data_IF_900427294390
#
_entry.id   IF_900427294390
#
_cell.length_a   1.000
_cell.length_b   1.000
_cell.length_c   1.000
_cell.angle_alpha   90.00
_cell.angle_beta   90.00
_cell.angle_gamma   90.00
#
_symmetry.space_group_name_H-M   'P 1'
#
loop_
_entity.id
_entity.type
_entity.pdbx_description
1 polymer ?
#
# COMPACT_ATOMS: atom_id res chain seq x y z
N UNK A 1 -2.02 70.88 -36.34
CA UNK A 1 -1.67 70.43 -37.82
C UNK A 1 -2.24 69.15 -37.99
N UNK A 2 -3.17 68.94 -38.44
CA UNK A 2 -3.72 67.36 -38.79
C UNK A 2 -3.66 67.45 -40.63
N UNK A 3 -2.59 66.61 -40.99
CA UNK A 3 -2.49 66.42 -42.84
C UNK A 3 -3.00 64.90 -42.92
N UNK A 4 -3.72 64.87 -44.01
CA UNK A 4 -4.27 63.96 -44.29
C UNK A 4 -3.65 63.48 -45.36
N UNK A 5 -3.18 61.59 -45.74
CA UNK A 5 -2.71 61.56 -47.11
C UNK A 5 -3.76 61.42 -48.25
N UNK A 6 -3.54 61.73 -49.61
CA UNK A 6 -4.70 62.34 -51.06
C UNK A 6 -5.14 60.81 -51.30
N UNK A 7 -6.16 61.19 -51.52
CA UNK A 7 -6.80 60.08 -52.90
C UNK A 7 -6.14 59.55 -54.65
N UNK A 8 -6.50 58.19 -54.27
CA UNK A 8 -5.98 57.91 -55.40
C UNK A 8 -7.28 57.71 -56.47
N UNK A 9 -6.37 57.94 -57.47
CA UNK A 9 -7.64 58.20 -58.93
C UNK A 9 -7.83 56.40 -59.66
N UNK A 10 -8.54 56.97 -60.24
CA UNK A 10 -9.08 55.55 -61.27
C UNK A 10 -8.10 54.96 -62.24
N UNK A 11 -6.84 55.04 -62.26
CA UNK A 11 -6.14 53.93 -63.26
C UNK A 11 -5.54 52.57 -63.03
N UNK A 12 -5.81 52.29 -61.43
CA UNK A 12 -5.32 50.72 -61.48
C UNK A 12 -6.25 49.99 -61.47
N UNK A 13 -7.85 50.14 -62.26
CA UNK A 13 -8.67 49.42 -62.67
C UNK A 13 -8.58 48.64 -63.79
N UNK A 14 -7.22 48.54 -64.20
CA UNK A 14 -7.75 47.57 -65.87
C UNK A 14 -6.69 46.76 -66.33
N UNK A 15 -6.34 46.01 -65.29
CA UNK A 15 -4.77 45.07 -65.69
C UNK A 15 -5.08 43.68 -64.25
N UNK A 16 -6.29 43.48 -64.18
CA UNK A 16 -7.21 42.03 -63.07
C UNK A 16 -8.02 41.82 -64.07
N UNK A 17 -7.60 41.24 -65.12
CA UNK A 17 -8.59 40.40 -65.97
C UNK A 17 -8.16 39.28 -67.22
N UNK A 18 -6.94 38.67 -66.79
CA UNK A 18 -7.20 37.56 -67.97
C UNK A 18 -6.37 36.35 -66.99
N UNK A 19 -6.99 34.87 -67.00
CA UNK A 19 -7.03 33.34 -67.06
C UNK A 19 -7.12 33.44 -65.24
N UNK A 20 -8.48 32.90 -64.88
CA UNK A 20 -8.84 31.55 -64.40
C UNK A 20 -8.83 30.35 -64.45
N UNK A 21 -7.80 29.67 -63.79
CA UNK A 21 -7.83 28.33 -63.85
C UNK A 21 -8.41 27.30 -63.40
N UNK A 22 -9.63 27.25 -64.32
CA UNK A 22 -10.55 25.66 -64.09
C UNK A 22 -10.91 24.66 -62.81
N UNK A 23 -11.79 24.94 -61.82
CA UNK A 23 -12.11 24.15 -60.63
C UNK A 23 -11.58 22.66 -60.72
N UNK A 24 -11.84 22.17 -61.83
CA UNK A 24 -11.97 20.72 -61.78
C UNK A 24 -10.63 19.48 -62.25
N UNK A 25 -9.57 20.66 -61.96
CA UNK A 25 -8.45 20.16 -61.92
C UNK A 25 -7.57 20.04 -60.81
N UNK A 26 -7.81 20.95 -59.42
CA UNK A 26 -7.62 20.94 -58.55
C UNK A 26 -7.81 19.34 -57.56
N UNK A 27 -9.16 19.15 -57.97
CA UNK A 27 -9.89 17.83 -57.11
C UNK A 27 -9.30 16.03 -57.76
N UNK A 28 -8.94 16.72 -58.67
CA UNK A 28 -8.40 15.33 -59.88
C UNK A 28 -6.61 14.90 -58.98
N UNK A 29 -6.17 16.28 -58.70
CA UNK A 29 -4.63 15.89 -58.38
C UNK A 29 -4.63 15.67 -56.71
N UNK A 30 -5.82 16.20 -56.10
CA UNK A 30 -5.86 15.73 -54.74
C UNK A 30 -6.33 14.54 -54.26
N UNK A 31 -7.35 13.47 -55.03
CA UNK A 31 -7.58 12.36 -54.89
C UNK A 31 -6.35 11.37 -55.51
N UNK A 32 -5.54 11.83 -56.57
CA UNK A 32 -4.70 11.05 -56.94
C UNK A 32 -3.15 11.18 -55.98
N UNK A 33 -2.83 12.29 -55.27
CA UNK A 33 -2.35 12.08 -53.84
C UNK A 33 -2.66 11.47 -52.72
N UNK A 34 -3.77 10.83 -53.12
CA UNK A 34 -4.68 10.03 -51.42
C UNK A 34 -4.44 8.92 -51.62
N UNK A 35 -4.95 8.26 -53.15
CA UNK A 35 -4.27 6.98 -53.73
C UNK A 35 -2.55 6.68 -54.00
N UNK A 36 -1.99 7.52 -54.08
CA UNK A 36 -0.66 7.12 -53.88
C UNK A 36 -0.11 6.68 -52.69
N UNK A 37 -0.48 7.27 -51.51
CA UNK A 37 -0.40 7.40 -50.22
C UNK A 37 -1.19 5.48 -49.01
N UNK A 38 -1.95 5.35 -50.33
CA UNK A 38 -2.77 4.21 -49.85
C UNK A 38 -1.95 2.79 -50.63
N UNK A 39 -1.12 3.21 -51.44
CA UNK A 39 -0.40 1.93 -52.04
C UNK A 39 1.09 1.45 -51.71
N UNK A 40 1.68 2.20 -50.76
CA UNK A 40 2.93 2.03 -50.06
C UNK A 40 2.79 1.40 -47.84
N UNK A 41 1.72 0.77 -48.16
CA UNK A 41 1.10 -0.39 -47.47
C UNK A 41 0.93 -1.53 -47.22
N UNK A 42 1.64 -2.03 -48.52
CA UNK A 42 1.60 -3.47 -48.91
C UNK A 42 2.75 -3.70 -49.02
N UNK A 43 3.99 -4.15 -48.03
CA UNK A 43 5.66 -5.32 -48.89
C UNK A 43 5.98 -4.19 -47.05
N UNK A 44 5.97 -5.02 -45.98
CA UNK A 44 7.55 -4.99 -45.15
C UNK A 44 7.13 -6.49 -43.72
N UNK A 45 7.55 -6.85 -44.03
CA UNK A 45 8.00 -8.45 -43.40
C UNK A 45 7.37 -7.88 -41.89
N UNK A 46 6.82 -8.89 -40.78
CA UNK A 46 6.46 -8.96 -39.81
C UNK A 46 7.23 -8.76 -38.54
N UNK A 47 6.79 -7.95 -37.85
CA UNK A 47 7.48 -7.78 -35.93
C UNK A 47 5.85 -7.63 -35.64
N UNK A 48 6.10 -8.06 -34.06
CA UNK A 48 5.10 -8.13 -33.41
C UNK A 48 4.09 -6.90 -32.73
N UNK A 49 3.63 -5.69 -33.40
CA UNK A 49 2.40 -4.98 -32.80
C UNK A 49 1.60 -5.28 -32.16
N UNK A 50 1.62 -5.81 -31.21
CA UNK A 50 0.28 -6.49 -30.14
C UNK A 50 0.11 -5.09 -28.75
N UNK A 51 0.07 -3.93 -29.10
CA UNK A 51 -0.43 -2.95 -27.96
C UNK A 51 -1.16 -1.82 -28.29
N UNK A 52 -2.00 -1.28 -29.19
CA UNK A 52 -2.82 -0.47 -29.31
C UNK A 52 -3.68 -0.09 -28.73
N UNK A 53 -4.45 -1.57 -27.97
CA UNK A 53 -5.74 -1.62 -27.54
C UNK A 53 -6.03 -1.50 -26.07
N UNK A 54 -4.63 -1.39 -25.12
CA UNK A 54 -4.42 -1.60 -23.33
C UNK A 54 -4.64 -0.58 -23.23
N UNK A 55 -5.42 0.18 -22.54
CA UNK A 55 -5.66 1.26 -21.84
C UNK A 55 -4.39 1.44 -20.60
N UNK A 56 -3.81 2.25 -19.87
CA UNK A 56 -2.89 2.06 -18.76
C UNK A 56 -3.49 1.90 -17.61
N UNK A 57 -3.58 1.29 -16.64
CA UNK A 57 -4.50 1.52 -15.12
C UNK A 57 -3.47 2.41 -14.46
N UNK A 58 -2.32 3.22 -14.19
CA UNK A 58 -2.06 3.85 -13.45
C UNK A 58 -0.75 3.80 -14.91
N UNK A 59 -0.01 5.80 -14.84
CA UNK A 59 0.40 5.79 -15.35
C UNK A 59 1.42 7.72 -14.97
N UNK A 60 3.01 7.15 -14.43
CA UNK A 60 3.61 8.74 -14.16
C UNK A 60 5.02 8.59 -14.69
N UNK A 61 5.31 9.73 -14.46
CA UNK A 61 7.26 10.70 -15.45
C UNK A 61 8.44 9.80 -14.04
N UNK A 62 9.24 9.41 -15.11
CA UNK A 62 10.14 8.80 -14.41
C UNK A 62 11.98 9.02 -14.89
N UNK A 63 12.87 9.09 -14.40
CA UNK A 63 13.94 8.44 -15.20
C UNK A 63 13.90 6.76 -14.24
N UNK A 64 14.36 6.12 -15.75
CA UNK A 64 14.75 4.77 -15.74
C UNK A 64 16.07 4.91 -15.69
N UNK A 65 16.47 3.62 -14.69
CA UNK A 65 18.08 3.19 -14.31
C UNK A 65 17.91 1.79 -14.42
N UNK A 66 19.04 0.46 -14.84
CA UNK A 66 18.93 -0.67 -14.12
C UNK A 66 20.60 -0.78 -14.02
N UNK A 67 20.49 -1.86 -13.08
CA UNK A 67 21.71 -2.17 -12.93
C UNK A 67 22.83 -2.99 -14.20
N UNK A 68 24.07 -2.52 -14.02
CA UNK A 68 24.76 -3.31 -15.26
C UNK A 68 24.88 -4.47 -14.70
N UNK A 69 24.35 -5.16 -16.05
CA UNK A 69 24.66 -6.78 -15.75
C UNK A 69 25.70 -7.07 -15.64
N UNK A 70 26.91 -6.64 -16.01
CA UNK A 70 28.47 -6.86 -15.73
C UNK A 70 29.02 -7.17 -14.38
N UNK A 71 28.74 -5.25 -13.96
CA UNK A 71 29.32 -5.33 -12.47
C UNK A 71 28.30 -6.03 -11.45
N UNK A 72 26.34 -5.79 -11.56
CA UNK A 72 25.67 -5.79 -10.41
C UNK A 72 25.60 -5.61 -9.39
N UNK A 73 26.40 -4.08 -9.48
CA UNK A 73 26.61 -2.66 -8.56
C UNK A 73 25.99 -1.33 -8.83
N UNK A 74 26.56 -1.40 -9.97
CA UNK A 74 26.20 0.07 -10.90
C UNK A 74 24.99 0.23 -11.36
N UNK A 75 24.68 1.61 -10.99
CA UNK A 75 23.50 2.25 -12.21
C UNK A 75 23.53 2.89 -13.08
N UNK A 76 22.96 2.35 -14.16
CA UNK A 76 23.35 2.55 -15.61
C UNK A 76 22.15 3.44 -15.95
N UNK A 77 22.16 5.15 -16.49
CA UNK A 77 20.70 5.31 -16.92
C UNK A 77 20.31 4.81 -18.39
N UNK A 78 18.95 4.12 -18.40
CA UNK A 78 18.13 3.58 -19.69
C UNK A 78 17.46 4.76 -19.84
N UNK A 79 17.39 5.64 -20.23
CA UNK A 79 16.66 7.01 -20.33
C UNK A 79 17.12 8.33 -20.28
N UNK A 80 17.74 9.01 -20.98
CA UNK A 80 18.52 10.56 -20.67
C UNK A 80 17.12 11.34 -20.82
N UNK A 81 15.99 11.51 -20.30
CA UNK A 81 15.07 11.92 -20.21
C UNK A 81 13.73 11.46 -19.07
N UNK A 82 13.56 12.39 -18.21
CA UNK A 82 12.40 11.30 -17.96
C UNK A 82 10.92 10.44 -19.10
N UNK A 83 10.75 9.12 -18.69
CA UNK A 83 10.00 8.70 -19.84
C UNK A 83 8.37 8.18 -18.88
N UNK A 84 7.34 7.83 -19.30
CA UNK A 84 6.17 7.49 -19.04
C UNK A 84 6.59 6.10 -18.83
N UNK A 85 6.16 5.71 -17.14
CA UNK A 85 6.19 4.51 -16.34
C UNK A 85 4.49 4.38 -16.30
N UNK A 86 3.98 3.19 -16.48
CA UNK A 86 2.67 2.75 -16.68
C UNK A 86 2.68 1.20 -16.45
N UNK A 87 1.05 0.83 -15.31
CA UNK A 87 0.85 -0.49 -15.38
C UNK A 87 -0.20 -1.03 -16.55
N UNK A 88 -0.08 -2.11 -16.76
CA UNK A 88 -0.89 -2.42 -18.07
C UNK A 88 -1.16 -3.96 -17.50
N UNK A 89 -2.58 -4.17 -17.62
CA UNK A 89 -3.09 -5.74 -17.48
C UNK A 89 -3.16 -6.16 -18.67
N UNK A 90 -2.61 -7.31 -19.04
CA UNK A 90 -2.36 -8.09 -20.47
C UNK A 90 -3.74 -9.14 -20.27
N UNK A 91 -5.05 -8.92 -20.64
CA UNK A 91 -6.06 -9.82 -20.48
C UNK A 91 -5.64 -10.94 -21.12
N UNK A 92 -4.74 -11.00 -22.51
CA UNK A 92 -4.31 -12.76 -22.75
C UNK A 92 -3.68 -12.94 -22.22
N UNK A 93 -2.80 -13.14 -21.61
CA UNK A 93 -2.47 -13.39 -20.39
C UNK A 93 -2.40 -13.88 -19.29
N UNK A 94 -3.18 -12.92 -18.73
CA UNK A 94 -3.83 -12.65 -17.40
C UNK A 94 -2.77 -12.28 -16.47
N UNK A 95 -2.03 -11.74 -17.28
CA UNK A 95 -1.23 -10.84 -16.05
C UNK A 95 -1.22 -8.86 -16.40
N UNK A 96 -0.22 -8.94 -15.01
CA UNK A 96 0.29 -7.31 -15.15
C UNK A 96 1.52 -7.07 -15.00
N UNK A 97 1.69 -6.08 -16.07
CA UNK A 97 2.92 -5.50 -16.44
C UNK A 97 3.25 -3.91 -16.00
N UNK A 98 4.57 -3.72 -15.91
CA UNK A 98 4.75 -1.92 -15.77
C UNK A 98 5.45 -2.34 -17.05
N UNK A 99 5.61 -1.41 -17.92
CA UNK A 99 5.75 -0.60 -19.34
C UNK A 99 6.54 0.43 -19.29
N UNK A 100 7.45 1.01 -19.59
CA UNK A 100 8.18 2.03 -20.22
C UNK A 100 8.80 1.97 -21.69
N UNK A 101 8.07 2.84 -22.71
CA UNK A 101 8.98 3.08 -23.97
C UNK A 101 8.98 4.26 -24.29
N UNK A 102 10.68 4.01 -24.93
CA UNK A 102 11.40 5.26 -25.11
C UNK A 102 12.05 4.99 -26.76
N UNK A 103 11.23 6.31 -27.73
CA UNK A 103 11.44 6.29 -28.43
C UNK A 103 10.46 4.87 -29.20
N UNK A 104 10.68 3.81 -29.96
CA UNK A 104 10.67 3.05 -30.78
C UNK A 104 10.75 1.45 -29.57
N UNK A 105 11.20 1.59 -28.68
CA UNK A 105 11.83 0.59 -27.77
C UNK A 105 11.50 0.33 -26.62
N UNK A 106 10.46 -0.52 -26.26
CA UNK A 106 10.67 -1.33 -25.01
C UNK A 106 11.53 -0.96 -24.22
N UNK A 107 12.06 -0.68 -22.99
CA UNK A 107 12.85 -0.02 -21.97
C UNK A 107 12.23 -0.66 -20.47
N UNK A 108 11.15 -0.81 -20.19
CA UNK A 108 10.28 -1.78 -19.15
C UNK A 108 9.81 -2.39 -20.14
N UNK A 109 9.97 -4.03 -19.86
CA UNK A 109 8.33 -4.76 -19.73
C UNK A 109 8.58 -5.83 -18.78
N UNK A 110 7.75 -5.45 -17.38
CA UNK A 110 8.52 -6.36 -16.34
C UNK A 110 7.17 -6.61 -16.22
N UNK A 111 6.73 -8.24 -16.11
CA UNK A 111 5.77 -8.57 -15.67
C UNK A 111 5.67 -8.71 -14.33
N UNK A 112 4.61 -8.69 -13.44
CA UNK A 112 4.67 -8.30 -12.33
C UNK A 112 4.23 -9.60 -11.57
N UNK A 113 5.12 -10.01 -9.96
CA UNK A 113 4.94 -11.43 -9.81
C UNK A 113 4.39 -11.13 -8.29
N UNK A 114 4.10 -12.20 -7.47
CA UNK A 114 3.82 -12.12 -6.15
C UNK A 114 4.82 -11.68 -4.87
N UNK A 115 5.94 -12.31 -5.78
CA UNK A 115 7.19 -12.46 -5.02
C UNK A 115 8.23 -11.24 -5.45
N UNK A 116 7.40 -10.50 -5.94
CA UNK A 116 8.39 -9.39 -6.74
C UNK A 116 8.03 -8.11 -5.22
N UNK A 117 9.11 -7.23 -5.13
CA UNK A 117 9.12 -6.15 -3.62
C UNK A 117 9.81 -4.90 -4.48
N UNK A 118 9.06 -3.56 -4.07
CA UNK A 118 9.37 -2.42 -4.54
C UNK A 118 10.24 -1.80 -3.57
N UNK A 119 11.17 -1.24 -3.26
CA UNK A 119 12.14 -1.08 -2.51
C UNK A 119 12.46 0.24 -2.52
N UNK A 120 11.59 1.58 -1.75
CA UNK A 120 12.09 2.86 -1.79
C UNK A 120 13.78 3.34 -0.85
N UNK A 121 14.59 3.61 -1.57
CA UNK A 121 16.04 3.77 -0.99
C UNK A 121 16.53 4.80 -1.02
N UNK A 122 15.88 5.66 -1.94
CA UNK A 122 15.84 7.57 -1.22
C UNK A 122 14.21 8.19 -1.02
N UNK A 123 14.38 9.30 -0.78
CA UNK A 123 13.18 10.33 -0.66
C UNK A 123 12.38 9.97 -2.48
N UNK A 124 13.18 10.24 -3.66
CA UNK A 124 12.40 10.31 -5.05
C UNK A 124 13.13 9.02 -5.81
N UNK A 125 13.83 7.97 -5.12
CA UNK A 125 14.00 6.80 -5.74
C UNK A 125 13.77 5.47 -5.28
N UNK A 126 13.05 4.17 -5.88
CA UNK A 126 12.93 3.15 -5.96
C UNK A 126 13.40 2.13 -6.81
N UNK A 127 13.27 0.75 -6.46
CA UNK A 127 13.90 -0.20 -7.50
C UNK A 127 13.05 -1.51 -6.70
N UNK A 128 13.12 -2.37 -7.86
CA UNK A 128 12.55 -3.71 -8.10
C UNK A 128 13.49 -4.54 -8.81
N UNK A 129 13.46 -5.95 -8.41
CA UNK A 129 14.39 -6.91 -9.19
C UNK A 129 13.59 -7.44 -9.73
N UNK A 130 13.62 -8.07 -10.95
CA UNK A 130 13.06 -8.56 -12.35
C UNK A 130 13.24 -10.07 -12.59
N UNK A 131 13.15 -11.34 -12.08
CA UNK A 131 14.28 -12.43 -12.05
C UNK A 131 14.26 -12.65 -13.72
N UNK A 132 12.75 -12.37 -14.08
CA UNK A 132 12.84 -12.80 -15.36
C UNK A 132 13.22 -12.29 -16.49
N UNK A 133 13.97 -11.20 -16.72
CA UNK A 133 14.29 -10.24 -17.36
C UNK A 133 16.05 -9.58 -16.56
N UNK A 134 15.96 -10.97 -15.44
CA UNK A 134 17.59 -10.73 -14.83
C UNK A 134 18.20 -9.54 -14.98
N UNK A 135 17.33 -8.73 -14.83
CA UNK A 135 17.74 -6.94 -14.30
C UNK A 135 17.04 -6.57 -12.98
N UNK A 136 17.56 -5.36 -12.38
CA UNK A 136 17.12 -4.56 -11.12
C UNK A 136 16.60 -3.49 -12.20
N UNK A 137 15.44 -2.82 -11.95
CA UNK A 137 15.00 -1.29 -12.28
C UNK A 137 14.85 -0.67 -11.48
N UNK A 138 15.51 0.77 -11.92
CA UNK A 138 15.43 2.00 -10.62
C UNK A 138 14.31 2.75 -11.24
N UNK A 139 13.63 3.54 -10.33
CA UNK A 139 12.78 4.67 -11.31
C UNK A 139 13.16 5.97 -10.32
N UNK A 140 13.64 7.31 -10.65
CA UNK A 140 14.18 8.48 -9.99
C UNK A 140 12.33 9.38 -10.86
N UNK A 141 12.17 9.78 -9.62
CA UNK A 141 10.68 10.71 -9.20
C UNK A 141 11.15 11.79 -8.88
N UNK A 142 9.84 13.06 -9.96
CA UNK A 142 10.25 14.14 -9.87
C UNK A 142 9.99 14.58 -8.23
N UNK A 143 9.08 14.33 -7.48
CA UNK A 143 8.73 14.09 -6.01
C UNK A 143 8.80 13.11 -5.37
N UNK A 144 8.99 13.20 -3.99
CA UNK A 144 8.65 11.96 -2.80
C UNK A 144 6.80 11.33 -3.38
N UNK A 145 5.76 11.97 -3.51
CA UNK A 145 4.87 12.07 -3.51
C UNK A 145 4.41 10.95 -4.82
N UNK A 146 5.21 11.05 -5.75
CA UNK A 146 5.05 10.16 -7.24
C UNK A 146 5.90 8.85 -7.03
N UNK A 147 7.11 9.09 -5.58
CA UNK A 147 7.45 7.68 -5.48
C UNK A 147 6.74 6.81 -4.46
N UNK A 148 6.10 7.81 -3.64
CA UNK A 148 5.35 7.06 -3.03
C UNK A 148 4.02 6.12 -3.42
N UNK A 149 3.11 7.38 -4.43
CA UNK A 149 2.11 6.69 -5.28
C UNK A 149 2.69 5.42 -6.07
N UNK A 150 3.92 5.36 -7.13
CA UNK A 150 4.24 4.64 -7.51
C UNK A 150 3.96 3.02 -6.87
N UNK A 151 4.35 3.29 -5.18
CA UNK A 151 4.99 1.92 -4.45
C UNK A 151 3.44 1.51 -4.07
N UNK A 152 2.68 2.59 -4.00
CA UNK A 152 1.38 2.00 -3.16
C UNK A 152 0.76 0.92 -3.99
N UNK A 153 0.57 1.80 -5.82
CA UNK A 153 0.17 1.05 -7.10
C UNK A 153 0.74 -0.45 -7.43
N UNK A 154 2.11 -0.18 -7.15
CA UNK A 154 3.04 -1.69 -7.02
C UNK A 154 2.51 -2.62 -6.27
N UNK A 155 2.06 -2.45 -5.09
CA UNK A 155 1.30 -3.49 -3.93
C UNK A 155 0.05 -4.07 -4.71
N UNK A 156 -0.78 -3.08 -4.41
CA UNK A 156 -1.90 -2.98 -5.14
C UNK A 156 -2.22 -3.83 -6.58
N UNK A 157 -1.55 -3.90 -7.31
CA UNK A 157 -0.95 -4.66 -8.83
C UNK A 157 -0.59 -6.14 -8.85
N UNK A 158 0.08 -5.92 -7.26
CA UNK A 158 1.11 -7.13 -6.63
C UNK A 158 0.15 -7.84 -6.12
N UNK A 159 -1.00 -7.45 -5.56
CA UNK A 159 -1.98 -8.41 -4.84
C UNK A 159 -3.12 -8.59 -6.08
N UNK A 160 -3.46 -7.98 -7.08
CA UNK A 160 -3.92 -8.37 -8.29
C UNK A 160 -3.64 -9.54 -9.39
N UNK A 161 -2.18 -9.41 -9.37
CA UNK A 161 -1.59 -10.55 -10.08
C UNK A 161 -1.78 -11.85 -9.25
N UNK A 162 -2.11 -11.77 -7.76
CA UNK A 162 -1.80 -13.06 -6.78
C UNK A 162 -3.16 -13.42 -7.43
N UNK A 163 -4.22 -13.06 -6.85
CA UNK A 163 -5.54 -13.20 -7.19
C UNK A 163 -5.87 -13.24 -8.69
N UNK A 164 -5.14 -13.26 -9.95
CA UNK A 164 -5.69 -13.29 -11.15
C UNK A 164 -4.75 -14.63 -11.51
N UNK A 165 -3.49 -14.96 -11.10
CA UNK A 165 -3.27 -16.34 -10.76
C UNK A 165 -3.84 -17.59 -9.92
N UNK A 166 -4.03 -17.19 -8.62
CA UNK A 166 -5.72 -17.86 -8.33
C UNK A 166 -6.92 -18.51 -9.06
N UNK A 167 -7.44 -17.60 -9.47
CA UNK A 167 -8.54 -17.50 -10.59
C UNK A 167 -8.59 -18.52 -11.73
N UNK A 168 -6.95 -18.63 -12.21
CA UNK A 168 -6.78 -18.98 -13.41
C UNK A 168 -6.46 -20.77 -13.10
N UNK A 169 -5.62 -20.89 -11.59
CA UNK A 169 -5.48 -22.57 -10.46
C UNK A 169 -6.69 -23.17 -10.17
N UNK A 170 -7.64 -22.25 -9.88
CA UNK A 170 -9.05 -22.68 -9.40
C UNK A 170 -9.65 -23.76 -10.59
N UNK A 171 -9.50 -22.95 -12.47
CA UNK A 171 -9.68 -24.23 -13.21
C UNK A 171 -9.30 -25.21 -13.69
N UNK A 172 -8.26 -25.27 -13.20
CA UNK A 172 -7.85 -26.24 -13.17
C UNK A 172 -7.34 -27.57 -12.51
N UNK A 173 -8.14 -27.45 -11.07
CA UNK A 173 -7.77 -28.52 -10.13
C UNK A 173 -9.02 -29.48 -10.26
N UNK A 174 -9.86 -29.51 -11.09
CA UNK A 174 -10.93 -30.64 -11.32
C UNK A 174 -10.82 -31.96 -12.09
N UNK A 175 -9.19 -31.94 -11.97
CA UNK A 175 -9.22 -33.62 -12.78
C UNK A 175 -7.57 -33.39 -12.00
N UNK A 176 -7.42 -34.47 -10.71
CA UNK A 176 -6.56 -35.27 -10.83
C UNK A 176 -6.80 -35.78 -9.65
N UNK A 177 -7.50 -37.26 -9.18
CA UNK A 177 -7.03 -37.50 -7.89
C UNK A 177 -5.85 -38.75 -7.81
N UNK A 178 -5.91 -38.49 -6.10
CA UNK A 178 -4.72 -39.50 -5.18
C UNK A 178 -3.35 -39.29 -5.27
N UNK A 179 -3.18 -38.68 -3.59
CA UNK A 179 -2.29 -39.43 -2.82
C UNK A 179 -0.67 -39.47 -2.88
N UNK A 180 -0.34 -38.99 -1.91
CA UNK A 180 1.21 -39.69 -1.45
C UNK A 180 1.56 -38.99 -0.31
N UNK A 181 0.83 -38.92 1.35
CA UNK A 181 1.82 -38.45 2.52
C UNK A 181 2.55 -39.85 2.55
N UNK A 182 4.10 -39.59 2.87
CA UNK A 182 4.72 -40.07 3.60
C UNK A 182 5.41 -39.38 4.60
N UNK A 183 5.52 -39.97 5.71
CA UNK A 183 6.24 -39.18 7.09
C UNK A 183 7.55 -39.64 7.10
N UNK A 184 8.83 -39.23 7.35
CA UNK A 184 9.93 -39.36 8.76
C UNK A 184 11.33 -38.73 8.00
N UNK A 185 11.78 -39.00 9.71
CA UNK A 185 13.40 -38.27 9.55
C UNK A 185 13.53 -36.61 9.21
N UNK A 186 13.87 -36.02 10.82
CA UNK A 186 14.63 -36.30 11.67
C UNK A 186 16.31 -36.88 11.51
N UNK A 187 17.25 -35.76 11.86
CA UNK A 187 18.17 -35.54 12.59
C UNK A 187 20.14 -34.61 11.95
N UNK A 188 20.64 -33.80 12.68
CA UNK A 188 20.62 -32.92 12.71
C UNK A 188 22.26 -32.35 12.73
N UNK A 189 22.24 -31.10 12.80
CA UNK A 189 23.66 -30.30 13.23
C UNK A 189 25.37 -29.69 11.96
N UNK A 190 25.44 -28.90 12.72
CA UNK A 190 26.24 -27.74 12.26
C UNK A 190 27.68 -27.32 11.84
N UNK A 191 28.56 -27.37 11.31
CA UNK A 191 29.84 -27.17 11.17
C UNK A 191 30.48 -25.44 10.57
N UNK A 192 30.61 -24.61 12.37
CA UNK A 192 31.75 -23.62 12.61
C UNK A 192 33.10 -24.33 11.71
N UNK A 193 33.72 -23.35 10.68
CA UNK A 193 35.03 -23.36 10.54
C UNK A 193 35.85 -22.60 11.39
N UNK A 194 36.68 -22.63 11.80
CA UNK A 194 38.14 -22.13 13.00
C UNK A 194 39.26 -21.96 12.04
N UNK A 195 39.65 -21.17 12.36
CA UNK A 195 41.79 -21.34 12.24
C UNK A 195 41.99 -20.55 11.58
N UNK A 196 43.16 -19.58 11.76
CA UNK A 196 44.31 -19.15 11.02
C UNK A 196 45.05 -18.12 11.73
N UNK A 197 46.01 -18.13 13.09
CA UNK A 197 46.89 -17.00 13.58
C UNK A 197 47.83 -17.11 12.66
N UNK A 198 48.07 -15.34 12.39
CA UNK A 198 49.49 -15.27 12.02
C UNK A 198 50.11 -13.83 12.65
N UNK A 199 51.25 -13.93 13.53
CA UNK A 199 51.87 -12.88 14.13
C UNK A 199 52.54 -12.20 12.94
N UNK A 200 52.41 -10.52 13.18
CA UNK A 200 53.28 -9.76 12.77
C UNK A 200 53.75 -8.52 13.54
N UNK A 201 54.72 -7.97 14.13
CA UNK A 201 54.63 -7.00 15.00
C UNK A 201 55.22 -6.01 14.28
N UNK A 202 53.53 -5.34 14.39
CA UNK A 202 54.37 -3.46 14.00
C UNK A 202 54.06 -3.00 15.29
N UNK A 203 54.76 -1.71 15.68
CA UNK A 203 54.38 -0.70 16.66
C UNK A 203 53.08 -0.19 16.34
N UNK A 204 52.30 -0.05 17.34
CA UNK A 204 51.18 0.53 17.51
C UNK A 204 51.03 1.29 18.42
N UNK A 205 50.92 2.78 17.99
CA UNK A 205 51.05 3.87 18.87
C UNK A 205 50.01 3.70 20.16
N UNK A 206 50.50 4.83 21.20
CA UNK A 206 49.36 5.02 22.28
C UNK A 206 47.75 5.44 21.96
N UNK A 207 47.96 6.16 20.53
CA UNK A 207 46.89 7.00 20.45
C UNK A 207 45.83 5.78 19.71
N UNK A 208 46.45 4.59 19.08
CA UNK A 208 45.11 3.70 18.63
C UNK A 208 44.49 3.18 20.04
N UNK A 209 45.12 2.60 21.20
CA UNK A 209 45.08 2.45 22.26
C UNK A 209 43.66 2.85 22.75
N UNK A 210 43.40 4.27 22.51
CA UNK A 210 42.72 5.31 23.02
C UNK A 210 41.43 5.46 21.84
N UNK A 211 41.78 4.96 21.02
CA UNK A 211 41.28 5.03 19.82
C UNK A 211 40.02 3.83 19.88
N UNK A 212 40.90 3.02 20.22
CA UNK A 212 40.25 1.17 20.62
C UNK A 212 39.30 0.94 22.15
N UNK A 213 39.87 1.81 22.79
CA UNK A 213 39.08 2.00 23.95
C UNK A 213 37.10 2.51 24.50
N UNK A 214 37.59 3.88 23.19
CA UNK A 214 36.24 4.11 22.93
C UNK A 214 35.32 3.88 22.15
N UNK A 215 35.76 2.99 21.28
CA UNK A 215 35.08 2.18 20.51
C UNK A 215 34.35 0.50 21.18
N UNK A 216 35.83 0.43 21.81
CA UNK A 216 35.26 -1.03 22.72
C UNK A 216 33.97 -0.43 24.06
N UNK A 217 34.14 0.93 24.37
CA UNK A 217 32.83 1.75 25.39
C UNK A 217 31.18 1.81 24.80
N UNK A 218 31.65 2.52 22.75
CA UNK A 218 30.63 2.33 22.43
C UNK A 218 30.13 0.81 21.96
N UNK A 219 30.54 0.04 21.83
CA UNK A 219 30.28 -1.26 21.43
C UNK A 219 29.61 -1.82 22.95
N UNK A 220 30.25 -1.75 23.82
CA UNK A 220 29.38 -2.15 25.25
C UNK A 220 28.15 -1.58 25.34
N UNK A 221 28.51 -0.47 25.27
CA UNK A 221 27.35 0.72 25.30
C UNK A 221 26.10 0.21 24.12
N UNK A 222 25.75 0.15 23.10
CA UNK A 222 25.52 -1.15 22.12
C UNK A 222 24.45 -2.27 22.67
N UNK A 223 25.74 -2.75 22.95
CA UNK A 223 25.49 -4.29 23.68
C UNK A 223 24.23 -4.15 25.02
N UNK A 224 24.85 -3.20 25.70
CA UNK A 224 23.56 -2.97 26.59
C UNK A 224 22.53 -2.30 26.52
N UNK A 225 22.29 -2.11 25.39
CA UNK A 225 21.46 -1.40 24.85
C UNK A 225 20.74 -2.17 23.88
N UNK A 226 21.14 -3.46 23.01
CA UNK A 226 20.69 -4.24 22.13
C UNK A 226 19.98 -5.46 22.98
N UNK A 227 19.54 -5.39 24.64
CA UNK A 227 18.89 -6.34 25.18
C UNK A 227 17.61 -6.03 25.15
N UNK A 228 17.10 -4.52 24.64
CA UNK A 228 15.66 -4.53 24.11
C UNK A 228 15.31 -5.16 23.01
N UNK A 229 16.17 -5.12 22.36
CA UNK A 229 15.98 -5.43 20.60
C UNK A 229 15.57 -7.14 20.99
N UNK A 230 16.59 -7.95 21.74
CA UNK A 230 16.20 -9.61 21.86
C UNK A 230 14.47 -9.61 22.65
N UNK A 231 14.30 -8.72 23.75
CA UNK A 231 13.01 -8.55 24.18
C UNK A 231 11.57 -8.36 23.28
N UNK A 232 11.69 -7.28 22.52
CA UNK A 232 11.06 -6.88 21.23
C UNK A 232 10.93 -8.01 19.90
N UNK A 233 12.31 -8.30 19.85
CA UNK A 233 11.96 -9.60 18.65
C UNK A 233 11.19 -11.18 18.67
N UNK A 234 11.45 -11.51 20.62
CA UNK A 234 10.74 -12.37 21.02
C UNK A 234 9.28 -11.99 21.08
N UNK A 235 8.94 -10.94 21.63
CA UNK A 235 7.63 -10.71 21.76
C UNK A 235 6.46 -10.60 20.44
N UNK A 236 7.42 -10.14 19.10
CA UNK A 236 6.57 -9.97 18.16
C UNK A 236 6.74 -11.61 17.40
N UNK A 237 7.73 -12.07 18.02
CA UNK A 237 7.61 -13.51 17.26
C UNK A 237 6.44 -14.31 17.92
N UNK A 238 6.29 -14.44 19.81
CA UNK A 238 4.81 -15.03 19.93
C UNK A 238 3.52 -14.53 19.52
N UNK A 239 3.92 -12.78 19.25
CA UNK A 239 2.19 -12.53 18.55
C UNK A 239 2.14 -13.05 17.44
N UNK A 240 3.16 -12.99 16.64
CA UNK A 240 2.80 -14.11 14.96
C UNK A 240 2.51 -15.27 15.26
N UNK A 241 3.24 -16.04 16.41
CA UNK A 241 2.95 -17.12 16.64
C UNK A 241 1.69 -17.38 17.03
N UNK A 242 0.86 -16.64 17.84
CA UNK A 242 -0.48 -16.58 18.36
C UNK A 242 -1.23 -16.55 17.39
N UNK A 243 -0.61 -15.24 16.35
CA UNK A 243 -1.57 -14.85 15.10
C UNK A 243 -1.57 -15.89 14.19
N UNK A 244 -0.35 -17.19 13.88
CA UNK A 244 -0.67 -17.92 12.68
C UNK A 244 -1.51 -19.25 13.32
N UNK A 245 -1.72 -18.85 14.93
CA UNK A 245 -2.81 -20.31 15.95
C UNK A 245 -3.93 -19.57 15.41
N UNK A 246 -4.36 -18.40 15.73
CA UNK A 246 -5.56 -17.80 14.74
C UNK A 246 -5.79 -18.37 13.53
N UNK A 247 -5.02 -18.35 12.63
CA UNK A 247 -5.14 -18.31 11.03
C UNK A 247 -5.68 -19.55 10.82
N UNK A 248 -5.31 -20.89 11.76
CA UNK A 248 -5.10 -22.06 11.73
C UNK A 248 -6.23 -22.72 11.71
N UNK A 249 -6.36 -21.91 13.10
CA UNK A 249 -8.36 -22.51 13.91
C UNK A 249 -9.05 -21.80 12.80
N UNK A 250 -9.17 -20.86 12.07
CA UNK A 250 -9.79 -20.32 11.30
C UNK A 250 -10.06 -20.53 10.20
N UNK A 251 -9.22 -21.22 9.52
CA UNK A 251 -8.73 -22.03 8.77
C UNK A 251 -9.56 -23.78 8.16
N UNK A 252 -9.16 -23.92 9.99
CA UNK A 252 -10.03 -25.31 10.38
C UNK A 252 -11.57 -25.17 10.14
N UNK A 253 -11.66 -24.02 10.90
CA UNK A 253 -13.67 -23.61 10.76
C UNK A 253 -13.96 -22.95 9.07
N UNK A 254 -13.22 -23.03 8.74
CA UNK A 254 -13.58 -22.37 7.37
C UNK A 254 -13.68 -23.80 6.47
N UNK A 255 -13.04 -24.72 6.69
CA UNK A 255 -13.11 -26.23 5.94
C UNK A 255 -14.11 -26.68 6.50
N UNK A 256 -14.55 -27.13 7.72
CA UNK A 256 -15.38 -27.64 8.49
C UNK A 256 -16.74 -26.74 7.95
N UNK A 257 -17.27 -25.93 7.63
CA UNK A 257 -18.17 -24.81 7.49
C UNK A 257 -18.08 -25.48 5.79
N UNK A 258 -17.35 -25.31 5.21
CA UNK A 258 -17.57 -26.22 3.34
C UNK A 258 -17.76 -27.65 3.31
N UNK A 259 -17.44 -28.12 4.51
CA UNK A 259 -17.98 -29.25 4.46
C UNK A 259 -19.57 -29.65 4.75
N UNK A 260 -19.87 -28.45 5.65
CA UNK A 260 -21.30 -28.52 6.18
C UNK A 260 -22.64 -28.22 5.17
N UNK A 261 -21.89 -27.36 4.08
CA UNK A 261 -22.46 -26.90 3.26
C UNK A 261 -22.29 -27.51 2.09
N UNK A 262 -21.61 -28.55 1.88
CA UNK A 262 -21.65 -29.82 0.95
C UNK A 262 -22.66 -30.25 1.32
N UNK A 263 -22.48 -31.06 2.82
CA UNK A 263 -24.13 -31.89 2.95
C UNK A 263 -24.93 -31.83 2.89
N UNK A 264 -25.55 -30.05 3.28
CA UNK A 264 -26.48 -29.31 3.22
C UNK A 264 -26.97 -29.55 1.40
N UNK A 265 -25.76 -28.69 0.44
CA UNK A 265 -26.41 -29.23 -1.10
C UNK A 265 -26.76 -30.78 -1.28
N UNK A 266 -25.80 -31.71 -0.99
CA UNK A 266 -26.30 -32.99 -1.15
C UNK A 266 -27.71 -33.64 -0.66
N UNK A 267 -28.35 -33.23 0.69
CA UNK A 267 -29.64 -33.09 0.90
C UNK A 267 -30.52 -32.73 0.23
N UNK A 268 -30.65 -31.04 -0.34
CA UNK A 268 -31.20 -30.73 -1.31
C UNK A 268 -31.46 -31.33 -2.38
N UNK A 269 -30.48 -31.84 -2.95
CA UNK A 269 -30.39 -32.52 -4.47
C UNK A 269 -30.65 -33.67 -4.24
N UNK A 270 -31.03 -34.29 -3.35
CA UNK A 270 -31.51 -35.74 -2.40
C UNK A 270 -33.15 -35.50 -2.93
N UNK A 271 -33.70 -34.46 -1.85
CA UNK A 271 -34.75 -33.84 -1.95
C UNK A 271 -35.27 -33.32 -2.92
N UNK A 272 -34.89 -33.42 -4.19
CA UNK A 272 -35.35 -32.34 -5.25
C UNK A 272 -34.90 -33.46 -6.28
N UNK A 273 -34.47 -34.68 -6.48
CA UNK A 273 -34.90 -35.72 -6.71
C UNK A 273 -35.96 -36.79 -6.39
N UNK A 274 -35.99 -36.80 -4.87
CA UNK A 274 -37.29 -37.43 -4.94
C UNK A 274 -38.52 -36.77 -4.48
N UNK A 275 -38.89 -35.65 -4.72
CA UNK A 275 -39.64 -35.04 -5.76
C UNK A 275 -39.99 -34.82 -6.86
N UNK A 276 -38.87 -35.37 -7.84
CA UNK A 276 -38.80 -35.26 -9.10
C UNK A 276 -39.81 -36.92 -9.28
N UNK A 277 -39.12 -37.90 -8.45
CA UNK A 277 -39.73 -39.24 -8.90
C UNK A 277 -41.18 -39.28 -8.38
N UNK A 278 -41.39 -38.40 -7.55
CA UNK A 278 -43.10 -37.91 -7.16
C UNK A 278 -43.59 -37.64 -7.97
N UNK A 279 -43.61 -36.30 -8.66
CA UNK A 279 -43.76 -35.97 -9.76
C UNK A 279 -43.89 -37.42 -10.68
N UNK A 280 -43.00 -37.72 -11.09
CA UNK A 280 -43.31 -38.82 -12.24
C UNK A 280 -44.05 -39.81 -12.02
N UNK A 281 -43.93 -40.27 -10.70
CA UNK A 281 -45.26 -41.17 -10.44
C UNK A 281 -46.81 -40.87 -10.22
N UNK A 282 -46.82 -39.44 -9.98
CA UNK A 282 -48.38 -38.83 -10.03
C UNK A 282 -48.74 -38.92 -11.41
N UNK A 283 -47.66 -38.13 -12.48
CA UNK A 283 -48.15 -38.05 -13.38
C UNK A 283 -48.52 -39.68 -14.56
N UNK A 284 -47.74 -40.81 -14.12
CA UNK A 284 -48.10 -42.19 -14.11
C UNK A 284 -49.16 -42.23 -14.17
N UNK A 285 -49.97 -41.83 -12.87
CA UNK A 285 -51.33 -42.55 -12.17
C UNK A 285 -52.24 -41.59 -12.75
N UNK A 286 -52.28 -40.45 -13.21
CA UNK A 286 -52.82 -39.42 -14.03
C UNK A 286 -53.46 -40.36 -15.46
N UNK A 287 -52.47 -40.83 -15.95
CA UNK A 287 -52.58 -42.09 -17.34
C UNK A 287 -53.73 -43.03 -17.16
N UNK A 288 -54.06 -43.67 -15.77
CA UNK A 288 -54.83 -44.59 -15.92
C UNK A 288 -55.78 -44.51 -15.42
N UNK A 289 -55.96 -43.30 -14.61
CA UNK A 289 -57.49 -43.16 -14.29
C UNK A 289 -58.62 -42.77 -15.16
N UNK A 290 -58.85 -43.41 -16.40
CA UNK A 290 -60.05 -43.06 -16.94
C UNK A 290 -61.26 -44.67 -17.23
N UNK A 291 -61.79 -44.73 -15.86
CA UNK A 291 -63.11 -45.47 -15.79
C UNK A 291 -63.89 -45.20 -14.72
N UNK A 292 -65.07 -44.03 -14.80
CA UNK A 292 -66.45 -44.47 -14.49
C UNK A 292 -66.90 -44.29 -12.59
N UNK A 293 -66.45 -45.02 -11.91
CA UNK A 293 -66.45 -45.17 -10.41
C UNK A 293 -65.95 -44.74 -9.29
N UNK A 294 -65.30 -43.60 -9.49
CA UNK A 294 -64.32 -42.79 -8.85
C UNK A 294 -65.44 -41.63 -7.90
N UNK A 295 -66.45 -41.34 -8.57
CA UNK A 295 -67.28 -39.90 -8.66
C UNK A 295 -68.27 -40.50 -6.84
N UNK A 296 -68.42 -41.60 -6.54
CA UNK A 296 -69.35 -41.64 -5.48
C UNK A 296 -68.83 -41.47 -4.41
N UNK A 297 -67.23 -42.34 -4.19
CA UNK A 297 -66.54 -42.99 -2.94
C UNK A 297 -65.91 -41.22 -2.69
N UNK A 298 -65.25 -40.24 -4.00
CA UNK A 298 -64.35 -39.07 -3.18
C UNK A 298 -65.32 -38.13 -2.93
N UNK A 299 -66.85 -38.05 -2.52
CA UNK A 299 -67.64 -37.19 -2.04
C UNK A 299 -67.06 -37.24 -0.49
N UNK A 300 -67.35 -38.66 0.43
CA UNK A 300 -66.91 -38.62 1.84
C UNK A 300 -65.55 -38.56 1.82
N UNK A 301 -64.32 -39.00 1.36
CA UNK A 301 -63.07 -38.33 1.30
C UNK A 301 -63.05 -36.99 1.27
N UNK A 302 -63.36 -36.71 0.39
CA UNK A 302 -63.00 -34.99 0.16
C UNK A 302 -63.46 -34.53 1.26
N UNK A 303 -64.60 -34.95 2.56
CA UNK A 303 -65.40 -34.04 3.06
C UNK A 303 -64.31 -34.72 4.85
N UNK A 304 -63.79 -35.68 4.58
CA UNK A 304 -62.76 -36.35 5.98
C UNK A 304 -61.30 -35.30 5.65
N UNK A 305 -60.89 -35.17 4.63
CA UNK A 305 -59.70 -34.22 3.97
C UNK A 305 -59.94 -32.73 4.68
N UNK A 306 -61.19 -32.37 4.05
CA UNK A 306 -61.21 -31.02 4.62
C UNK A 306 -61.42 -30.65 5.91
N UNK A 307 -61.85 -31.79 6.94
CA UNK A 307 -61.79 -32.20 8.32
C UNK A 307 -60.31 -32.20 8.66
N UNK A 308 -59.80 -32.74 8.14
CA UNK A 308 -58.29 -33.45 8.70
C UNK A 308 -57.30 -31.98 8.43
N UNK A 309 -57.32 -31.25 7.15
CA UNK A 309 -57.05 -29.51 6.56
C UNK A 309 -57.32 -28.90 8.22
N UNK A 310 -58.86 -28.98 8.34
CA UNK A 310 -59.18 -27.64 9.26
C UNK A 310 -58.12 -28.00 10.36
N UNK A 311 -58.40 -29.40 10.89
CA UNK A 311 -57.56 -29.85 12.23
C UNK A 311 -55.69 -29.62 12.01
N UNK A 312 -54.77 -29.82 11.21
CA UNK A 312 -53.74 -29.39 10.49
C UNK A 312 -53.37 -27.75 10.45
N UNK A 313 -54.41 -27.24 10.38
CA UNK A 313 -54.26 -25.53 9.97
C UNK A 313 -54.79 -24.97 11.67
N UNK A 314 -55.54 -25.48 11.94
CA UNK A 314 -55.87 -25.35 13.80
C UNK A 314 -54.20 -25.18 14.49
N UNK A 315 -53.53 -26.33 14.24
CA UNK A 315 -52.33 -27.35 15.14
C UNK A 315 -51.07 -26.12 14.21
N UNK A 316 -51.15 -25.81 13.27
CA UNK A 316 -50.47 -24.46 12.59
C UNK A 316 -50.69 -23.37 12.79
N UNK A 317 -51.72 -23.23 13.43
CA UNK A 317 -51.78 -21.76 14.17
C UNK A 317 -51.54 -21.85 16.04
N UNK A 318 -51.60 -22.71 16.14
CA UNK A 318 -51.23 -22.58 17.51
C UNK A 318 -49.35 -23.36 17.82
N UNK A 319 -48.74 -23.98 16.83
CA UNK A 319 -47.45 -23.95 16.77
C UNK A 319 -47.34 -22.62 16.27
N UNK A 320 -47.78 -22.01 15.41
CA UNK A 320 -46.99 -20.06 15.23
C UNK A 320 -47.68 -19.36 16.09
N UNK A 321 -48.66 -19.29 17.12
CA UNK A 321 -48.68 -19.22 18.32
C UNK A 321 -47.51 -19.49 19.17
N UNK A 322 -47.34 -21.10 19.75
CA UNK A 322 -46.39 -21.12 20.53
C UNK A 322 -44.72 -20.79 19.75
N UNK A 323 -44.29 -20.66 18.86
CA UNK A 323 -43.32 -20.33 17.80
C UNK A 323 -43.19 -18.55 17.99
N UNK A 324 -44.23 -17.81 18.12
CA UNK A 324 -44.21 -16.71 18.18
C UNK A 324 -43.26 -16.39 19.56
N UNK A 325 -43.42 -16.47 21.00
CA UNK A 325 -42.59 -16.58 21.46
C UNK A 325 -41.23 -17.44 21.53
N UNK A 326 -40.38 -18.02 20.57
CA UNK A 326 -39.18 -18.71 19.89
C UNK A 326 -38.47 -17.57 19.02
N UNK A 327 -38.23 -16.17 19.22
CA UNK A 327 -37.61 -14.83 18.75
C UNK A 327 -36.40 -14.45 19.33
N UNK A 328 -35.96 -15.36 20.53
CA UNK A 328 -35.00 -15.23 21.30
C UNK A 328 -33.71 -14.62 20.64
N UNK A 329 -33.60 -14.86 18.81
CA UNK A 329 -32.47 -14.61 18.36
C UNK A 329 -32.28 -13.14 17.81
N UNK A 330 -33.41 -12.73 18.56
CA UNK A 330 -33.03 -10.96 18.45
C UNK A 330 -32.38 -10.24 19.28
N UNK A 331 -32.19 -10.80 21.07
CA UNK A 331 -31.63 -9.89 22.24
C UNK A 331 -29.98 -9.76 21.45
N UNK A 332 -29.48 -11.23 20.78
CA UNK A 332 -28.24 -11.28 20.08
C UNK A 332 -27.99 -9.54 19.11
N UNK A 333 -28.54 -9.84 17.89
CA UNK A 333 -29.28 -8.87 17.23
C UNK A 333 -29.21 -7.13 17.73
N UNK A 334 -30.07 -7.25 18.79
CA UNK A 334 -30.05 -5.95 19.52
C UNK A 334 -28.86 -5.52 20.31
N UNK A 335 -28.02 -6.63 20.96
CA UNK A 335 -27.08 -6.30 21.84
C UNK A 335 -25.97 -5.87 20.94
N UNK A 336 -26.03 -6.23 19.75
CA UNK A 336 -24.64 -6.34 18.62
C UNK A 336 -24.94 -5.00 17.90
N UNK A 337 -26.47 -4.44 17.99
CA UNK A 337 -26.64 -3.39 17.24
C UNK A 337 -26.51 -2.32 18.32
N UNK A 338 -26.87 -2.01 19.89
CA UNK A 338 -26.28 -1.34 20.86
C UNK A 338 -25.01 -1.03 20.80
N UNK A 339 -24.15 -2.10 20.91
CA UNK A 339 -22.85 -1.85 21.29
C UNK A 339 -21.99 -1.26 19.61
N UNK A 340 -22.48 -1.41 18.38
CA UNK A 340 -22.18 -0.90 17.63
C UNK A 340 -22.25 0.71 17.48
N UNK A 341 -23.84 0.80 17.77
CA UNK A 341 -24.11 2.10 18.18
C UNK A 341 -23.41 3.17 19.46
N UNK A 342 -22.72 2.12 20.76
CA UNK A 342 -21.67 2.65 21.49
C UNK A 342 -20.38 2.87 21.36
N UNK A 343 -19.56 2.07 20.23
CA UNK A 343 -18.80 2.16 19.61
C UNK A 343 -18.43 3.39 18.53
N UNK A 344 -19.45 3.68 17.34
CA UNK A 344 -19.47 5.19 16.61
C UNK A 344 -19.43 6.18 17.58
N UNK A 345 -20.39 6.21 18.98
CA UNK A 345 -20.76 7.37 19.38
C UNK A 345 -18.79 7.43 20.50
N UNK A 346 -18.51 6.42 20.58
CA UNK A 346 -16.80 6.47 21.06
C UNK A 346 -15.63 7.07 20.44
N UNK A 347 -16.35 6.36 19.18
CA UNK A 347 -14.97 6.94 18.17
C UNK A 347 -15.62 8.72 17.46
N UNK A 348 -16.67 9.13 17.45
CA UNK A 348 -16.90 10.35 16.83
C UNK A 348 -16.37 11.24 18.29
N UNK A 349 -16.22 10.75 19.08
CA UNK A 349 -15.08 11.58 20.27
C UNK A 349 -14.02 11.34 20.28
N UNK A 350 -13.41 10.00 19.88
CA UNK A 350 -11.96 10.20 20.02
C UNK A 350 -11.63 10.85 18.94
N UNK A 351 -12.09 10.62 17.36
CA UNK A 351 -11.76 11.76 16.55
C UNK A 351 -12.00 13.20 17.22
N UNK A 352 -12.89 14.01 17.99
CA UNK A 352 -13.29 15.23 18.39
C UNK A 352 -11.94 15.58 18.84
N UNK A 353 -11.15 14.81 20.05
CA UNK A 353 -10.73 14.84 20.98
C UNK A 353 -9.05 14.69 20.12
N UNK A 354 -8.86 14.07 19.45
CA UNK A 354 -7.67 14.00 17.93
C UNK A 354 -7.40 15.21 17.38
N UNK A 355 -8.80 15.78 16.86
CA UNK A 355 -8.61 17.42 16.40
C UNK A 355 -8.19 18.41 16.92
N UNK A 356 -8.75 18.32 18.42
CA UNK A 356 -8.17 19.11 19.18
C UNK A 356 -6.86 19.51 19.74
N UNK A 357 -6.56 17.96 19.83
CA UNK A 357 -5.33 17.31 19.86
C UNK A 357 -3.93 17.93 18.95
N UNK A 358 -4.12 17.88 17.40
CA UNK A 358 -3.91 17.96 16.25
C UNK A 358 -3.64 19.59 16.51
N UNK A 359 -4.76 20.30 16.67
CA UNK A 359 -4.94 21.97 16.72
C UNK A 359 -3.96 22.35 17.76
N UNK A 360 -4.28 21.74 18.98
CA UNK A 360 -2.96 22.46 19.74
C UNK A 360 -1.41 22.11 19.47
N UNK A 361 -1.64 20.86 18.82
CA UNK A 361 -0.11 21.02 18.52
C UNK A 361 0.78 21.85 17.47
N UNK A 362 -0.36 22.07 16.51
CA UNK A 362 -0.05 23.20 15.21
C UNK A 362 0.06 24.24 15.66
N UNK A 363 -0.91 24.96 17.01
CA UNK A 363 -0.47 26.27 17.41
C UNK A 363 0.75 26.18 18.41
N UNK A 364 1.11 25.45 19.10
CA UNK A 364 1.86 25.31 19.57
C UNK A 364 3.71 25.40 18.64
N UNK A 365 3.43 24.54 17.95
CA UNK A 365 4.76 24.96 16.66
C UNK A 365 4.30 26.31 16.29
N UNK A 366 3.63 26.58 16.09
CA UNK A 366 3.46 27.87 15.48
C UNK A 366 4.06 29.01 16.54
N UNK A 367 3.95 28.81 17.36
CA UNK A 367 4.31 29.36 18.82
C UNK A 367 6.04 29.53 18.48
N UNK A 368 6.40 28.13 18.87
CA UNK A 368 8.17 27.53 18.51
C UNK A 368 8.83 28.39 17.79
N UNK A 369 7.83 27.94 16.06
CA UNK A 369 8.41 28.97 15.34
C UNK A 369 8.02 30.66 15.64
N UNK A 370 7.60 31.19 15.50
CA UNK A 370 7.65 32.74 16.52
C UNK A 370 9.09 32.89 17.23
N UNK A 371 9.06 32.11 18.39
CA UNK A 371 10.11 31.92 19.39
C UNK A 371 11.58 31.99 18.84
N UNK A 372 11.44 30.93 17.76
CA UNK A 372 12.89 31.04 16.62
C UNK A 372 13.50 32.06 16.13
N UNK A 373 11.95 33.12 15.52
CA UNK A 373 12.44 33.78 14.83
C UNK A 373 12.37 35.21 15.45
N UNK A 374 11.89 34.95 16.66
CA UNK A 374 12.50 36.21 18.02
C UNK A 374 14.01 35.85 18.04
N UNK A 375 14.15 34.78 18.46
CA UNK A 375 15.50 34.65 19.05
C UNK A 375 16.98 34.54 17.90
N UNK A 376 16.63 34.41 16.32
CA UNK A 376 17.35 34.37 15.99
C UNK A 376 17.48 35.98 14.79
N UNK A 377 16.53 36.89 15.56
CA UNK A 377 16.95 38.31 15.64
C UNK A 377 17.31 38.88 16.40
N UNK A 378 17.37 38.43 17.61
CA UNK A 378 18.06 38.99 18.82
C UNK A 378 19.61 38.69 18.57
N UNK A 379 19.86 36.99 18.04
CA UNK A 379 21.16 36.95 17.77
C UNK A 379 21.44 37.85 16.70
N UNK A 380 20.88 38.26 15.95
CA UNK A 380 21.47 39.03 14.54
C UNK A 380 21.84 40.52 15.18
N UNK A 381 20.57 40.82 15.70
CA UNK A 381 20.79 42.61 16.64
C UNK A 381 22.17 42.53 17.46
N UNK A 382 22.53 40.86 18.33
CA UNK A 382 23.72 41.31 18.70
C UNK A 382 25.23 41.16 18.09
N UNK A 383 24.52 40.65 16.80
CA UNK A 383 26.27 40.79 15.99
C UNK A 383 26.20 42.02 15.23
N UNK A 384 25.34 43.25 15.55
CA UNK A 384 25.31 44.03 14.45
C UNK A 384 25.65 45.36 15.52
N UNK A 385 26.12 44.74 16.72
CA UNK A 385 26.45 45.60 17.65
C UNK A 385 28.02 45.14 18.49
N UNK A 386 29.14 45.48 17.33
CA UNK A 386 30.30 45.03 18.23
C UNK A 386 30.93 46.86 18.60
N UNK A 387 29.96 47.72 18.30
CA UNK A 387 30.70 48.68 18.58
C UNK A 387 30.80 49.72 20.40
N UNK A 388 29.41 49.34 20.39
CA UNK A 388 29.15 49.61 22.42
C UNK A 388 30.17 48.89 23.16
N UNK A 389 30.80 47.43 22.54
CA UNK A 389 31.18 47.02 24.03
C UNK A 389 32.65 47.09 23.74
N UNK A 390 33.48 47.75 22.88
CA UNK A 390 34.79 48.48 22.53
C UNK A 390 34.86 49.60 23.22
N UNK A 391 33.74 50.32 23.03
CA UNK A 391 33.95 51.61 23.78
C UNK A 391 33.60 51.56 25.59
N UNK A 392 32.44 50.51 26.13
CA UNK A 392 32.62 50.44 27.37
C UNK A 392 34.24 49.82 28.25
N UNK A 393 34.83 49.03 27.19
CA UNK A 393 36.20 48.49 27.82
C UNK A 393 37.41 49.36 27.87
N UNK A 394 37.27 50.42 26.42
CA UNK A 394 38.17 51.51 26.72
C UNK A 394 37.98 53.15 27.19
N UNK A 395 36.81 52.99 27.93
CA UNK A 395 36.04 54.05 28.79
C UNK A 395 36.48 53.63 30.48
N UNK A 396 36.73 52.14 30.68
CA UNK A 396 37.72 51.30 31.56
C UNK A 396 39.11 51.74 31.95
N UNK A 397 39.66 51.43 30.26
CA UNK A 397 40.65 51.37 30.31
C UNK A 397 41.63 52.68 30.85
N UNK A 398 40.63 53.47 30.16
CA UNK A 398 41.46 55.47 30.59
C UNK A 398 40.84 55.53 31.98
N UNK A 399 40.56 55.33 32.55
CA UNK A 399 39.91 55.05 34.27
C UNK A 399 40.90 54.55 34.86
N UNK A 400 41.34 53.32 34.93
CA UNK A 400 42.59 52.61 35.33
C UNK A 400 44.19 53.19 35.29
N UNK A 401 44.19 54.25 34.50
CA UNK A 401 45.58 54.45 34.20
C UNK A 401 46.17 55.38 35.96
N UNK A 402 45.30 55.36 36.60
CA UNK A 402 45.90 56.16 38.09
C UNK A 402 45.45 55.55 39.43
N UNK A 403 46.70 55.01 39.98
CA UNK A 403 46.45 53.75 41.48
C UNK A 403 46.57 52.10 41.40
N UNK A 404 47.64 51.77 41.39
CA UNK A 404 48.11 50.72 41.24
C UNK A 404 47.39 50.06 42.84
N UNK A 405 47.76 49.15 42.79
CA UNK A 405 47.86 47.96 44.11
C UNK A 405 47.03 46.44 43.56
N UNK A 406 47.84 45.28 44.05
CA UNK A 406 47.86 44.28 44.08
C UNK A 406 46.76 44.01 44.19
N UNK A 407 46.07 42.95 43.59
CA UNK A 407 45.41 41.60 44.79
C UNK A 407 44.94 40.75 43.65
N UNK A 408 45.41 39.07 44.00
CA UNK A 408 45.24 37.70 42.77
C UNK A 408 44.03 37.37 43.41
N UNK A 409 43.26 37.45 42.17
CA UNK A 409 42.20 36.03 42.59
C UNK A 409 42.25 35.26 41.14
N UNK A 410 41.76 33.98 41.13
CA UNK A 410 42.27 33.24 39.83
C UNK A 410 40.80 33.25 38.83
N UNK A 411 40.93 32.96 37.92
CA UNK A 411 39.68 33.07 36.90
C UNK A 411 38.84 31.54 37.12
N UNK A 412 37.60 31.80 37.74
CA UNK A 412 36.67 30.77 37.41
C UNK A 412 35.84 30.90 36.48
N UNK A 413 36.33 30.23 35.11
CA UNK A 413 35.51 29.56 34.04
C UNK A 413 34.25 29.73 34.88
N UNK A 414 33.43 30.91 34.81
CA UNK A 414 31.48 30.76 34.41
C UNK A 414 31.05 29.70 33.20
N UNK A 415 30.89 29.03 32.91
CA UNK A 415 30.12 27.97 32.32
C UNK A 415 28.89 28.79 32.09
N UNK A 416 28.14 29.26 31.34
CA UNK A 416 26.75 29.77 31.30
C UNK A 416 26.16 28.87 30.86
N UNK A 417 25.78 27.56 31.50
CA UNK A 417 24.72 26.60 32.00
C UNK A 417 23.01 27.31 31.35
N UNK A 418 22.83 27.93 30.08
CA UNK A 418 21.03 28.26 29.80
C UNK A 418 20.58 26.47 30.39
N UNK A 419 19.97 26.40 31.15
CA UNK A 419 18.84 25.45 31.32
C UNK A 419 17.79 25.80 31.18
N UNK A 420 16.73 25.65 29.89
CA UNK A 420 15.73 25.69 29.59
C UNK A 420 14.46 24.04 30.12
N UNK A 421 14.23 24.97 31.80
CA UNK A 421 13.39 24.05 32.22
C UNK A 421 11.84 24.27 31.37
N UNK A 422 11.62 23.08 30.31
CA UNK A 422 10.41 22.90 30.47
C UNK A 422 9.42 22.28 31.17
N UNK A 423 8.74 22.92 32.69
CA UNK A 423 7.81 22.22 33.23
C UNK A 423 6.56 21.22 32.58
N UNK A 424 6.91 20.59 32.49
CA UNK A 424 5.63 19.70 31.52
C UNK A 424 5.03 19.28 32.97
N UNK A 425 3.83 20.42 33.65
CA UNK A 425 2.45 19.78 34.08
C UNK A 425 1.65 18.56 34.48
N UNK A 426 2.07 17.75 35.10
CA UNK A 426 0.91 16.53 36.06
C UNK A 426 -0.16 15.87 34.96
N UNK A 427 0.22 14.56 34.79
CA UNK A 427 -0.34 13.64 35.84
C UNK A 427 0.20 12.31 35.89
N UNK A 428 0.50 12.29 37.31
CA UNK A 428 0.52 11.04 37.92
C UNK A 428 -0.13 9.62 37.51
N UNK A 429 0.38 8.43 37.32
CA UNK A 429 -0.63 7.09 37.53
C UNK A 429 0.33 6.51 38.62
N UNK A 430 -0.41 6.06 39.60
CA UNK A 430 0.06 4.98 40.39
C UNK A 430 0.42 3.23 40.00
N UNK A 431 1.46 3.23 39.81
CA UNK A 431 1.49 2.06 39.53
C UNK A 431 2.36 1.14 41.19
N UNK A 432 1.05 0.50 41.45
CA UNK A 432 1.39 -0.37 42.87
C UNK A 432 2.37 -1.75 42.23
N UNK A 433 3.81 -1.59 42.49
CA UNK A 433 4.83 -3.02 42.60
C UNK A 433 4.29 -3.43 43.84
N UNK A 434 3.86 -4.81 43.65
CA UNK A 434 4.43 -5.88 45.18
C UNK A 434 5.34 -6.18 45.58
N UNK A 435 6.35 -5.91 46.11
CA UNK A 435 6.99 -6.28 47.20
C UNK A 435 7.31 -7.35 47.19
N UNK A 436 7.40 -8.62 46.89
CA UNK A 436 7.62 -10.17 47.28
C UNK A 436 9.41 -10.12 47.98
N UNK A 437 9.50 -10.56 48.98
CA UNK A 437 10.44 -10.96 49.82
C UNK A 437 11.34 -12.39 49.44
N UNK A 438 12.47 -12.04 49.40
CA UNK A 438 13.27 -13.60 49.49
C UNK A 438 14.78 -12.30 49.74
N UNK A 439 15.15 -12.49 50.91
CA UNK A 439 15.67 -13.92 51.72
C UNK A 439 17.28 -14.09 51.81
N UNK A 440 18.16 -13.72 52.72
CA UNK A 440 19.74 -13.90 52.87
C UNK A 440 20.39 -12.78 53.05
#
# INVERSE_FOLDING_TARGET
MHTLPPSITNEQISRKFEEDPDPEKKSSREQEKQRGQKKKRKGQKESPSETMGEQPIFSTRAHIFQIDPSTKRNWIPASKHALTVSYFYDATRNVYRIISVGGTKAIINSTITPNMTFTKTSQKFGQWADSRANTVYGLGFASEQHLSQFAEKFQEVKEAARLAREKSQDKTELTSPALSLTSQQIFPSPIISSNGPGDDKFFRSQSADMEMTTERERIKKMLSEGSVCEVQWEAEFFTLQDSNNKLVAALHEANANVEQWKKQLAAYQEETEALRLRVAELEAQRGHDSSSEAKEEASPAVEELEQLVKAKDEELQQLKSQKGGRWEGDEGSEETFQKVQDLERRNKDLERRLQLAEQTLSETLSEREKMYHEVSKITRDFAVQPDTRERAVNLSVQEKGTLGGFFFLRPYCMSFSMTFSFRVLGKSIPVLLSREEQGG
#
